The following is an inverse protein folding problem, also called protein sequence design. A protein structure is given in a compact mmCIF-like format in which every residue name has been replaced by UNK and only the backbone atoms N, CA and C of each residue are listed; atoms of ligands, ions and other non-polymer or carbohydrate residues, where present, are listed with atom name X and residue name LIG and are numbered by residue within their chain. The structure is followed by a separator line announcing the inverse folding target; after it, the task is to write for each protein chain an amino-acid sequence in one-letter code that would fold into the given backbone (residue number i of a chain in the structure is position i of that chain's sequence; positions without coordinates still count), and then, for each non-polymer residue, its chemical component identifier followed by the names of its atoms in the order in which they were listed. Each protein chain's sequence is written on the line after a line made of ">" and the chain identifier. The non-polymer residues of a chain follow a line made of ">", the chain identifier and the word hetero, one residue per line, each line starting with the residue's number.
data_IF_916498541157
#
_entry.id   IF_916498541157
#
_cell.length_a   1.000
_cell.length_b   1.000
_cell.length_c   1.000
_cell.angle_alpha   90.00
_cell.angle_beta   90.00
_cell.angle_gamma   90.00
#
_symmetry.space_group_name_H-M   'P 1'
#
loop_
_entity.id
_entity.type
_entity.pdbx_description
1 polymer ?
#
# COMPACT_ATOMS: atom_id res chain seq x y z
N UNK A 1 3.61 -26.05 -0.10
CA UNK A 1 4.96 -25.65 -0.74
C UNK A 1 5.49 -26.87 -0.52
N UNK A 2 6.86 -26.85 -0.84
CA UNK A 2 8.30 -27.94 -1.20
C UNK A 2 8.68 -27.47 0.37
N UNK A 3 9.34 -28.60 0.78
CA UNK A 3 10.46 -28.57 1.87
C UNK A 3 11.62 -27.95 1.43
N UNK A 4 11.88 -28.58 0.52
CA UNK A 4 13.58 -28.58 -0.18
C UNK A 4 13.49 -27.19 -0.46
N UNK A 5 12.61 -26.67 -1.51
CA UNK A 5 12.43 -25.20 -1.81
C UNK A 5 12.16 -24.11 -0.82
N UNK A 6 11.62 -24.31 0.08
CA UNK A 6 11.61 -23.45 1.74
C UNK A 6 12.94 -23.20 2.16
N UNK A 7 13.60 -24.75 2.05
CA UNK A 7 15.29 -24.84 2.71
C UNK A 7 16.36 -23.80 1.91
N UNK A 8 15.99 -24.10 0.62
CA UNK A 8 16.62 -23.55 0.05
C UNK A 8 16.73 -21.58 -0.15
N UNK A 9 15.19 -20.91 0.14
CA UNK A 9 14.70 -19.69 0.47
C UNK A 9 15.57 -19.35 1.90
N UNK A 10 15.81 -19.98 2.91
CA UNK A 10 16.22 -19.88 4.25
C UNK A 10 17.55 -19.65 4.24
N UNK A 11 18.35 -20.81 3.60
CA UNK A 11 19.70 -20.22 2.96
C UNK A 11 20.28 -18.93 2.19
N UNK A 12 19.11 -18.94 1.49
CA UNK A 12 19.59 -17.30 0.25
C UNK A 12 19.26 -16.39 1.39
N UNK A 13 18.47 -15.98 2.13
CA UNK A 13 17.97 -15.34 3.05
C UNK A 13 19.05 -14.81 4.30
N UNK A 14 19.42 -16.22 4.30
CA UNK A 14 20.50 -16.19 5.53
C UNK A 14 22.00 -15.38 4.68
N UNK A 15 22.01 -15.84 3.57
CA UNK A 15 22.92 -15.44 3.16
C UNK A 15 22.80 -13.95 2.54
N UNK A 16 21.73 -13.37 1.91
CA UNK A 16 21.78 -12.21 1.44
C UNK A 16 21.68 -11.16 3.32
N UNK A 17 21.18 -11.55 4.72
CA UNK A 17 21.73 -10.86 5.53
C UNK A 17 22.87 -10.94 6.19
N UNK A 18 24.26 -11.97 5.82
CA UNK A 18 25.35 -11.90 5.85
C UNK A 18 26.04 -10.78 5.05
N UNK A 19 25.70 -10.85 3.83
CA UNK A 19 26.25 -9.44 2.73
C UNK A 19 26.04 -8.02 2.99
N UNK A 20 24.39 -7.98 3.76
CA UNK A 20 24.18 -6.53 4.19
C UNK A 20 25.03 -5.88 5.38
N UNK A 21 24.77 -7.46 6.30
CA UNK A 21 26.11 -6.96 7.73
C UNK A 21 27.20 -6.79 7.50
N UNK A 22 27.81 -7.14 6.38
CA UNK A 22 29.05 -7.04 6.63
C UNK A 22 29.75 -6.18 5.26
N UNK A 23 28.61 -5.67 4.66
CA UNK A 23 28.67 -4.12 3.74
C UNK A 23 29.37 -5.03 2.26
N UNK A 24 28.86 -6.14 1.60
CA UNK A 24 29.51 -6.76 0.44
C UNK A 24 29.51 -5.72 -0.74
N UNK A 25 29.91 -6.17 -1.68
CA UNK A 25 29.61 -5.57 -2.69
C UNK A 25 28.13 -5.70 -3.08
N UNK A 26 27.82 -4.83 -3.75
CA UNK A 26 26.43 -5.05 -4.37
C UNK A 26 26.39 -5.57 -5.94
N UNK A 27 25.67 -6.82 -6.71
CA UNK A 27 25.58 -7.36 -7.81
C UNK A 27 24.61 -7.08 -8.35
N UNK A 28 24.23 -7.07 -10.16
CA UNK A 28 23.58 -7.43 -10.76
C UNK A 28 21.92 -8.59 -10.32
N UNK A 29 20.63 -8.22 -10.83
CA UNK A 29 19.77 -9.21 -9.91
C UNK A 29 20.04 -10.15 -11.42
N UNK A 30 19.46 -10.87 -11.15
CA UNK A 30 19.67 -12.56 -11.78
C UNK A 30 18.07 -13.27 -12.34
N UNK A 31 17.28 -12.90 -11.67
CA UNK A 31 15.64 -13.35 -11.96
C UNK A 31 14.85 -12.69 -12.23
N UNK A 32 13.90 -13.19 -13.06
CA UNK A 32 12.46 -12.70 -13.18
C UNK A 32 11.39 -12.83 -11.76
N UNK A 33 10.69 -12.04 -11.82
CA UNK A 33 9.75 -12.21 -11.12
C UNK A 33 8.39 -11.82 -11.74
N UNK A 34 7.75 -13.16 -11.56
CA UNK A 34 5.92 -12.85 -11.73
C UNK A 34 5.48 -11.79 -11.45
N UNK A 35 4.74 -11.58 -13.20
CA UNK A 35 3.72 -10.42 -13.22
C UNK A 35 4.58 -8.86 -13.46
N UNK A 36 5.74 -9.10 -13.65
CA UNK A 36 6.49 -7.98 -13.92
C UNK A 36 7.29 -7.55 -15.34
N UNK A 37 6.62 -7.53 -16.07
CA UNK A 37 7.68 -7.21 -17.48
C UNK A 37 8.45 -6.43 -17.53
N UNK A 38 9.76 -6.79 -18.21
CA UNK A 38 11.02 -6.00 -17.99
C UNK A 38 11.75 -5.32 -16.82
N UNK A 39 10.84 -6.00 -15.77
CA UNK A 39 11.79 -5.70 -13.98
C UNK A 39 12.96 -5.58 -14.31
N UNK A 40 13.56 -6.67 -14.40
CA UNK A 40 15.51 -7.14 -14.89
C UNK A 40 15.67 -6.05 -15.00
N UNK A 41 15.47 -6.05 -16.34
CA UNK A 41 16.36 -5.14 -17.24
C UNK A 41 16.34 -3.69 -17.06
N UNK A 42 15.23 -3.02 -16.29
CA UNK A 42 15.17 -2.39 -15.50
C UNK A 42 16.10 -1.83 -14.89
N UNK A 43 15.81 -2.46 -13.61
CA UNK A 43 16.60 -2.39 -12.33
C UNK A 43 18.21 -2.86 -12.71
N UNK A 44 18.39 -3.76 -14.08
CA UNK A 44 20.02 -3.90 -13.85
C UNK A 44 20.06 -2.90 -14.56
N UNK A 45 19.26 -1.63 -15.01
CA UNK A 45 19.67 -0.45 -15.88
C UNK A 45 20.35 0.56 -14.88
N UNK A 46 19.53 0.63 -13.90
CA UNK A 46 19.34 1.09 -12.69
C UNK A 46 20.47 1.34 -11.85
N UNK A 47 21.23 -0.16 -11.47
CA UNK A 47 22.10 -0.62 -11.30
C UNK A 47 23.31 -0.06 -11.63
N UNK A 48 23.39 -0.62 -13.17
CA UNK A 48 24.47 0.21 -13.96
C UNK A 48 24.84 1.65 -13.98
N UNK A 49 23.97 2.24 -13.86
CA UNK A 49 23.72 3.77 -13.82
C UNK A 49 24.50 3.86 -12.30
N UNK A 50 24.56 2.93 -11.21
CA UNK A 50 24.83 3.89 -10.13
C UNK A 50 26.22 2.27 -9.67
N UNK A 51 27.01 2.18 -11.04
CA UNK A 51 28.00 1.75 -11.10
C UNK A 51 28.53 0.19 -10.74
N UNK A 52 27.33 -0.67 -10.57
CA UNK A 52 27.16 -1.76 -9.98
C UNK A 52 27.92 -2.63 -11.53
N UNK A 53 28.34 -3.47 -11.09
CA UNK A 53 29.08 -4.20 -12.44
C UNK A 53 29.11 -5.84 -12.55
N UNK A 54 29.21 -6.22 -10.82
CA UNK A 54 29.25 -7.43 -11.30
C UNK A 54 27.95 -8.28 -10.81
N UNK A 55 28.15 -9.28 -11.82
CA UNK A 55 26.88 -10.71 -11.51
C UNK A 55 26.73 -11.46 -10.49
N UNK A 56 28.22 -11.99 -9.59
CA UNK A 56 28.58 -12.62 -8.70
C UNK A 56 29.26 -11.74 -7.43
N UNK A 57 28.94 -12.27 -5.98
CA UNK A 57 29.74 -11.80 -5.40
C UNK A 57 31.58 -12.51 -5.52
N UNK A 58 31.73 -13.47 -6.38
CA UNK A 58 33.02 -13.81 -7.12
C UNK A 58 33.25 -13.29 -7.82
N UNK A 59 32.77 -12.59 -8.76
CA UNK A 59 33.18 -11.72 -10.21
C UNK A 59 34.56 -10.99 -9.33
N UNK A 60 35.82 -10.82 -9.89
CA UNK A 60 37.00 -10.15 -10.02
C UNK A 60 36.92 -9.04 -10.87
N UNK A 61 36.93 -7.63 -10.93
CA UNK A 61 37.37 -7.23 -11.68
C UNK A 61 38.61 -6.16 -11.08
N UNK A 62 40.20 -6.17 -11.40
CA UNK A 62 41.20 -5.28 -10.69
C UNK A 62 40.86 -3.49 -10.92
N UNK A 63 41.17 -3.42 -10.49
CA UNK A 63 41.40 -1.70 -9.88
C UNK A 63 40.17 -1.04 -10.16
N UNK A 64 38.79 -1.50 -10.26
CA UNK A 64 37.37 -0.85 -10.08
C UNK A 64 36.86 -0.93 -8.46
N UNK A 65 36.59 0.13 -8.07
CA UNK A 65 35.83 0.74 -6.71
C UNK A 65 34.33 0.00 -6.71
N UNK A 66 33.78 -1.14 -6.65
CA UNK A 66 32.42 -1.92 -6.63
C UNK A 66 31.74 -0.96 -5.44
N UNK A 67 30.24 -0.35 -6.23
CA UNK A 67 28.92 -0.38 -5.00
C UNK A 67 29.16 -1.40 -4.03
N UNK A 68 29.26 -0.84 -2.62
CA UNK A 68 28.98 -1.86 -1.06
C UNK A 68 27.38 -1.43 -0.87
N UNK A 69 27.00 -2.41 0.25
CA UNK A 69 25.68 -1.94 0.57
C UNK A 69 25.53 -0.84 1.35
N UNK A 70 26.40 -0.47 1.54
CA UNK A 70 26.88 1.36 2.68
C UNK A 70 27.35 2.34 1.96
N UNK A 71 27.11 2.10 0.50
CA UNK A 71 27.96 3.01 -0.11
C UNK A 71 26.58 3.65 -1.40
N UNK A 72 25.61 3.55 -1.56
CA UNK A 72 24.76 3.58 -2.49
C UNK A 72 23.98 4.50 -1.30
N UNK A 73 22.89 5.49 -1.96
CA UNK A 73 22.05 5.89 -1.37
C UNK A 73 20.58 5.34 -0.98
N UNK A 74 20.17 5.55 0.29
CA UNK A 74 19.44 4.35 1.73
C UNK A 74 18.00 4.09 1.18
N UNK A 75 17.47 4.94 -0.12
CA UNK A 75 16.79 4.36 -0.64
C UNK A 75 16.73 3.58 -1.55
N UNK A 76 17.90 3.72 -2.74
CA UNK A 76 18.31 2.98 -3.41
C UNK A 76 18.16 1.29 -2.98
N UNK A 77 19.25 1.35 -1.85
CA UNK A 77 19.75 0.06 -0.87
C UNK A 77 18.54 -0.44 -0.66
N UNK A 78 17.63 0.30 0.05
CA UNK A 78 16.55 -0.58 0.73
C UNK A 78 15.50 -1.19 -0.16
N UNK A 79 15.20 -0.60 -1.15
CA UNK A 79 14.77 -1.15 -2.65
C UNK A 79 14.76 -2.03 -2.93
N UNK A 80 16.47 -2.30 -3.11
CA UNK A 80 17.25 -3.19 -3.92
C UNK A 80 17.13 -4.16 -2.66
N UNK A 81 17.17 -4.01 -1.54
CA UNK A 81 17.03 -5.45 -0.39
C UNK A 81 15.69 -6.10 -1.11
N UNK A 82 14.65 -5.46 -0.71
CA UNK A 82 13.07 -6.09 -1.19
C UNK A 82 13.62 -7.02 -2.39
N UNK A 83 13.71 -5.75 -3.62
CA UNK A 83 13.81 -7.07 -4.97
C UNK A 83 14.88 -8.20 -4.35
N UNK A 84 15.87 -8.00 -3.94
CA UNK A 84 16.80 -9.01 -3.47
C UNK A 84 16.24 -10.49 -3.08
N UNK A 85 15.55 -9.95 -2.04
CA UNK A 85 14.28 -10.89 -1.34
C UNK A 85 13.31 -11.83 -2.68
N UNK A 86 13.04 -11.20 -2.94
CA UNK A 86 11.97 -11.78 -4.28
C UNK A 86 12.97 -12.28 -5.32
N UNK A 87 14.38 -12.18 -5.46
CA UNK A 87 15.42 -12.92 -6.26
C UNK A 87 15.50 -14.23 -5.51
N UNK A 88 15.80 -14.20 -4.53
CA UNK A 88 16.09 -15.38 -3.33
C UNK A 88 14.43 -16.38 -3.87
N UNK A 89 13.22 -15.66 -3.88
CA UNK A 89 11.69 -16.72 -4.06
C UNK A 89 12.11 -17.06 -5.08
N UNK A 90 12.19 -16.21 -6.23
CA UNK A 90 11.89 -16.58 -7.53
C UNK A 90 13.49 -18.12 -7.99
N UNK A 91 14.40 -17.95 -7.57
CA UNK A 91 15.50 -18.89 -7.44
C UNK A 91 15.34 -19.99 -6.84
N UNK A 92 14.79 -19.92 -5.48
CA UNK A 92 13.83 -20.86 -4.90
C UNK A 92 13.10 -21.39 -5.44
N UNK A 93 12.32 -21.37 -6.79
CA UNK A 93 11.20 -22.25 -7.17
C UNK A 93 9.75 -21.93 -6.75
N UNK A 94 10.11 -20.80 -5.99
CA UNK A 94 8.56 -20.23 -4.93
C UNK A 94 7.61 -19.55 -5.58
N UNK A 95 7.87 -18.86 -6.51
CA UNK A 95 6.92 -18.37 -7.78
C UNK A 95 6.59 -17.43 -7.02
N UNK A 96 5.23 -16.80 -6.77
CA UNK A 96 4.04 -15.61 -6.61
C UNK A 96 4.41 -15.91 -5.42
N UNK A 97 5.22 -16.85 -4.16
CA UNK A 97 5.63 -17.13 -2.66
C UNK A 97 5.29 -15.43 -2.37
N UNK A 98 4.74 -14.90 -1.35
CA UNK A 98 5.18 -13.41 -0.42
C UNK A 98 5.30 -14.30 1.02
N UNK A 99 7.25 -13.75 1.69
CA UNK A 99 7.36 -14.60 2.52
C UNK A 99 6.99 -13.26 3.95
N UNK A 100 5.81 -12.42 3.16
CA UNK A 100 5.33 -11.11 4.35
C UNK A 100 3.91 -11.57 4.45
N UNK A 101 3.61 -12.67 4.12
CA UNK A 101 2.01 -12.81 3.84
C UNK A 101 1.42 -13.08 5.34
N UNK A 102 2.21 -13.48 5.92
CA UNK A 102 1.56 -14.68 7.07
C UNK A 102 1.31 -13.22 8.67
N UNK A 103 2.65 -12.20 8.45
CA UNK A 103 2.10 -10.72 9.20
C UNK A 103 1.55 -10.03 8.35
N UNK A 104 1.35 -9.87 7.12
CA UNK A 104 0.09 -9.13 6.93
C UNK A 104 -1.21 -9.51 7.18
N UNK A 105 -1.92 -10.22 6.95
CA UNK A 105 -2.82 -11.53 7.16
C UNK A 105 -3.01 -11.13 9.07
N UNK A 106 -1.88 -11.70 9.76
CA UNK A 106 -2.00 -11.53 11.17
C UNK A 106 -2.15 -10.27 11.81
N UNK A 107 -1.98 -9.25 10.76
CA UNK A 107 -2.03 -7.36 11.08
C UNK A 107 -3.47 -7.21 11.48
N UNK A 108 -4.07 -8.05 9.80
CA UNK A 108 -5.65 -7.40 9.83
C UNK A 108 -6.22 -8.32 10.97
N UNK A 109 -5.65 -9.19 11.10
CA UNK A 109 -6.80 -10.11 12.73
C UNK A 109 -6.67 -9.42 14.07
N UNK A 110 -5.96 -9.29 14.24
CA UNK A 110 -5.41 -8.54 15.58
C UNK A 110 -5.80 -6.80 15.59
N UNK A 111 -6.15 -6.39 14.14
CA UNK A 111 -6.95 -5.19 14.60
C UNK A 111 -8.60 -5.29 14.14
N UNK A 112 -9.03 -6.38 14.62
CA UNK A 112 -10.20 -6.31 14.41
C UNK A 112 -11.19 -5.53 15.43
N UNK A 113 -10.76 -5.05 16.14
CA UNK A 113 -11.59 -3.44 16.98
C UNK A 113 -11.79 -2.38 15.87
N UNK A 114 -10.34 -2.19 15.41
CA UNK A 114 -10.36 -0.64 14.33
C UNK A 114 -11.22 -1.06 13.25
N UNK A 115 -11.31 -2.45 12.70
CA UNK A 115 -12.21 -3.14 11.57
C UNK A 115 -13.28 -2.70 11.39
N UNK A 116 -13.68 -3.54 12.79
CA UNK A 116 -15.18 -2.90 13.16
C UNK A 116 -15.82 -1.19 13.42
N UNK A 117 -14.60 -0.84 14.20
CA UNK A 117 -15.42 0.51 14.04
C UNK A 117 -15.16 1.44 12.31
N UNK A 118 -14.14 1.28 11.46
CA UNK A 118 -14.60 1.41 10.44
C UNK A 118 -16.00 0.87 9.18
N UNK A 119 -16.18 -0.23 9.77
CA UNK A 119 -17.11 -0.98 9.27
C UNK A 119 -18.38 -0.42 9.81
N UNK A 120 -18.31 -0.16 10.83
CA UNK A 120 -19.83 0.21 11.71
C UNK A 120 -19.94 1.88 11.20
N UNK A 121 -18.80 2.52 11.07
CA UNK A 121 -18.50 3.63 11.04
C UNK A 121 -19.20 4.03 9.19
N UNK A 122 -18.96 3.42 8.39
CA UNK A 122 -19.39 3.70 7.07
C UNK A 122 -20.29 3.10 7.15
N UNK A 123 -21.03 1.98 7.34
CA UNK A 123 -22.76 1.66 7.79
C UNK A 123 -23.12 2.95 7.87
N UNK A 124 -22.75 3.46 9.33
CA UNK A 124 -23.61 4.63 9.51
C UNK A 124 -24.06 5.74 8.59
N UNK A 125 -22.40 5.76 8.19
CA UNK A 125 -22.67 7.14 7.46
C UNK A 125 -23.66 6.93 5.82
N UNK A 126 -23.41 5.75 5.56
CA UNK A 126 -24.56 5.45 4.38
C UNK A 126 -26.00 5.66 5.09
N UNK A 127 -26.80 5.86 6.20
CA UNK A 127 -27.88 5.81 6.38
C UNK A 127 -28.63 6.90 5.94
N UNK A 128 -29.61 7.05 5.58
CA UNK A 128 -30.57 8.28 5.11
C UNK A 128 -30.82 9.00 7.05
N UNK A 129 -30.44 8.57 8.09
CA UNK A 129 -30.61 9.20 9.22
C UNK A 129 -29.58 9.61 9.67
N UNK A 130 -27.83 9.74 9.18
CA UNK A 130 -27.75 10.09 9.66
C UNK A 130 -27.14 11.65 9.93
N UNK A 131 -26.79 12.13 11.00
CA UNK A 131 -26.81 13.47 11.55
C UNK A 131 -25.34 14.16 11.06
N UNK A 132 -24.32 13.20 11.05
CA UNK A 132 -23.21 14.17 10.93
C UNK A 132 -22.61 14.26 9.28
N UNK A 133 -23.01 15.46 9.26
CA UNK A 133 -22.69 16.27 7.96
C UNK A 133 -21.21 15.72 6.89
N UNK A 134 -22.00 15.97 5.70
CA UNK A 134 -21.04 15.06 4.70
C UNK A 134 -19.35 15.33 4.96
N UNK A 135 -19.07 16.90 5.29
CA UNK A 135 -17.45 17.36 5.24
C UNK A 135 -17.22 16.69 6.82
N UNK A 136 -17.94 16.46 7.88
CA UNK A 136 -17.55 16.08 9.22
C UNK A 136 -16.95 14.10 8.66
N UNK A 137 -18.09 13.34 7.76
CA UNK A 137 -17.77 12.49 7.50
C UNK A 137 -16.50 12.11 6.78
N UNK A 138 -16.23 13.11 5.71
CA UNK A 138 -14.95 12.91 5.26
C UNK A 138 -13.81 13.24 5.85
N UNK A 139 -13.70 14.10 6.74
CA UNK A 139 -12.63 14.56 7.42
C UNK A 139 -12.43 12.92 8.43
N UNK A 140 -13.54 12.41 8.97
CA UNK A 140 -13.22 10.99 9.58
C UNK A 140 -12.90 9.87 8.52
N UNK A 141 -13.19 9.61 7.92
CA UNK A 141 -12.53 8.72 6.44
C UNK A 141 -11.19 8.92 6.19
N UNK A 142 -10.67 10.05 5.59
CA UNK A 142 -9.19 11.06 5.22
C UNK A 142 -8.58 10.45 6.88
N UNK A 143 -8.82 11.20 8.06
CA UNK A 143 -7.89 10.62 9.34
C UNK A 143 -8.04 9.75 9.20
N UNK A 144 -8.98 8.60 9.44
CA UNK A 144 -8.95 7.44 9.71
C UNK A 144 -7.99 6.65 8.19
N UNK A 145 -8.07 7.32 7.31
CA UNK A 145 -6.97 6.32 6.27
C UNK A 145 -5.92 6.71 6.64
N UNK A 146 -5.55 8.02 6.89
CA UNK A 146 -4.30 8.79 7.10
C UNK A 146 -3.59 7.64 8.56
N UNK A 147 -4.07 7.83 9.19
CA UNK A 147 -3.65 6.89 10.72
C UNK A 147 -3.83 5.32 11.11
N UNK A 148 -4.89 5.19 10.06
CA UNK A 148 -5.21 3.23 10.57
C UNK A 148 -3.83 2.35 11.37
N UNK A 149 -2.49 2.75 10.86
CA UNK A 149 -1.40 1.91 11.16
C UNK A 149 -1.38 2.65 12.91
N UNK A 150 -1.31 3.58 13.28
CA UNK A 150 -1.04 4.23 14.57
C UNK A 150 -2.11 3.39 15.42
N UNK A 151 -3.44 3.95 14.96
CA UNK A 151 -4.82 3.66 15.39
C UNK A 151 -4.79 1.64 15.89
N UNK A 152 -4.42 1.00 15.02
CA UNK A 152 -3.85 -0.28 15.80
C UNK A 152 -3.14 -0.45 17.18
N UNK A 153 -1.90 0.61 16.75
CA UNK A 153 -0.69 -0.02 17.93
C UNK A 153 -1.70 0.74 19.06
N UNK A 154 -2.26 1.94 19.31
CA UNK A 154 -3.22 2.62 20.11
C UNK A 154 -4.23 1.57 20.74
N UNK A 155 -4.95 1.22 20.32
CA UNK A 155 -5.93 0.34 20.73
C UNK A 155 -4.85 -0.71 21.60
N UNK A 156 -3.97 -1.21 21.35
CA UNK A 156 -3.40 -2.32 21.51
C UNK A 156 -2.75 -2.41 22.79
N UNK A 157 -1.99 -0.95 23.20
CA UNK A 157 -1.47 -0.71 24.29
C UNK A 157 -2.70 -0.52 24.95
N UNK A 158 -3.70 -0.13 25.32
CA UNK A 158 -5.40 0.01 25.43
C UNK A 158 -5.74 -1.69 26.03
N UNK A 159 -5.79 -2.31 25.66
CA UNK A 159 -6.52 -4.00 25.34
C UNK A 159 -5.28 -4.34 26.80
N UNK A 160 -4.70 -4.03 27.46
CA UNK A 160 -4.19 -4.26 29.04
C UNK A 160 -4.96 -4.00 29.81
N UNK A 161 -5.71 -2.90 29.89
CA UNK A 161 -6.19 -2.78 30.73
C UNK A 161 -7.88 -2.76 30.20
N UNK A 162 -8.40 -3.63 31.21
CA UNK A 162 -10.06 -3.71 30.95
C UNK A 162 -10.84 -3.24 30.76
N UNK A 163 -10.99 -1.99 29.48
CA UNK A 163 -11.51 -1.28 29.59
C UNK A 163 -12.98 -2.01 29.06
N UNK A 164 -14.06 -1.86 29.67
CA UNK A 164 -15.99 -1.90 29.04
C UNK A 164 -15.65 -1.31 27.76
N UNK A 165 -16.76 -1.65 27.36
CA UNK A 165 -17.21 -1.38 25.42
C UNK A 165 -17.79 0.37 25.29
N UNK A 166 -16.49 1.09 25.80
CA UNK A 166 -16.72 2.48 25.82
C UNK A 166 -15.59 3.15 25.23
N UNK A 167 -14.85 2.21 24.36
CA UNK A 167 -13.87 2.11 22.94
C UNK A 167 -14.04 3.88 22.76
N UNK A 168 -13.70 4.73 22.85
CA UNK A 168 -13.76 5.97 22.39
C UNK A 168 -14.14 5.97 20.54
N UNK A 169 -14.65 6.28 20.40
CA UNK A 169 -15.14 6.19 18.78
C UNK A 169 -14.32 6.69 17.81
N UNK A 170 -14.20 5.93 16.80
CA UNK A 170 -13.87 6.09 15.36
C UNK A 170 -13.29 7.55 15.26
N UNK A 171 -14.19 8.89 15.41
CA UNK A 171 -14.08 10.01 16.08
C UNK A 171 -13.49 10.55 16.72
N UNK A 172 -13.76 9.88 18.37
CA UNK A 172 -12.91 10.94 19.11
C UNK A 172 -11.43 10.23 18.90
N UNK A 173 -11.29 9.17 18.54
CA UNK A 173 -9.81 8.99 18.02
C UNK A 173 -9.20 9.91 17.14
N UNK A 174 -9.83 10.22 15.88
CA UNK A 174 -9.60 11.31 14.87
C UNK A 174 -9.04 12.44 15.42
N UNK A 175 -10.35 12.95 16.43
CA UNK A 175 -10.07 14.41 16.94
C UNK A 175 -8.86 14.16 17.92
N UNK A 176 -8.29 13.37 18.16
CA UNK A 176 -7.13 13.41 19.07
C UNK A 176 -5.76 13.52 18.03
N UNK A 177 -5.98 12.65 17.14
CA UNK A 177 -4.84 12.40 16.37
C UNK A 177 -4.81 13.93 15.43
N UNK A 178 -5.46 14.32 15.23
CA UNK A 178 -5.92 15.45 14.72
C UNK A 178 -5.00 16.62 14.46
N UNK A 179 -4.70 16.99 16.15
CA UNK A 179 -4.21 17.43 17.02
C UNK A 179 -2.41 17.11 16.75
N UNK A 180 -1.89 16.08 16.26
CA UNK A 180 -0.38 15.36 15.94
C UNK A 180 -0.56 15.92 14.50
N UNK A 181 -1.08 16.70 13.98
CA UNK A 181 -0.97 17.16 12.18
C UNK A 181 -0.22 18.22 12.08
N UNK A 182 1.36 18.10 11.73
CA UNK A 182 2.04 19.26 11.34
C UNK A 182 1.25 20.22 10.25
N UNK A 183 0.73 19.78 8.99
CA UNK A 183 0.04 20.37 8.05
C UNK A 183 -1.31 19.64 7.73
N UNK A 184 -2.57 19.96 7.89
CA UNK A 184 -3.67 19.55 7.65
C UNK A 184 -4.10 20.64 6.62
N UNK A 185 -4.29 20.33 5.44
CA UNK A 185 -5.21 20.69 4.00
C UNK A 185 -6.24 19.78 3.95
N UNK A 186 -7.36 18.61 4.94
CA UNK A 186 -7.47 18.12 5.14
C UNK A 186 -9.25 19.12 4.47
N UNK A 187 -9.38 20.26 5.05
CA UNK A 187 -10.25 21.39 4.61
C UNK A 187 -10.17 21.76 3.30
N UNK A 188 -8.59 22.12 2.86
CA UNK A 188 -8.68 22.42 1.28
C UNK A 188 -9.29 21.64 1.05
N UNK A 189 -8.61 20.25 0.74
CA UNK A 189 -9.09 19.16 -0.31
C UNK A 189 -10.92 18.90 -0.07
N UNK A 190 -11.36 19.04 1.23
CA UNK A 190 -12.76 18.66 0.94
C UNK A 190 -13.47 19.82 -0.47
N UNK A 191 -12.93 21.38 0.14
CA UNK A 191 -13.24 22.35 -0.84
C UNK A 191 -13.11 21.75 -2.22
N UNK A 192 -11.97 21.37 -2.25
CA UNK A 192 -11.58 21.07 -4.19
C UNK A 192 -12.45 19.89 -4.55
N UNK A 193 -12.97 18.77 -3.89
CA UNK A 193 -13.87 17.39 -4.07
C UNK A 193 -15.52 18.52 -4.33
N UNK A 194 -15.77 19.19 -3.43
CA UNK A 194 -16.65 19.98 -3.76
C UNK A 194 -16.82 20.66 -4.65
N UNK A 195 -16.30 21.38 -4.99
CA UNK A 195 -16.14 22.61 -6.34
C UNK A 195 -16.07 21.65 -7.59
N UNK A 196 -15.33 20.62 -7.72
CA UNK A 196 -15.39 19.61 -8.93
C UNK A 196 -16.76 18.50 -9.07
N UNK A 197 -17.62 18.20 -8.08
CA UNK A 197 -18.49 17.71 -7.84
C UNK A 197 -19.94 17.89 -8.63
N UNK A 198 -19.40 19.13 -8.46
CA UNK A 198 -20.98 20.87 -8.99
C UNK A 198 -20.83 20.79 -10.60
N UNK A 199 -19.30 21.05 -10.99
CA UNK A 199 -18.93 21.48 -11.97
C UNK A 199 -19.36 20.46 -13.19
N UNK A 200 -19.25 19.22 -12.41
CA UNK A 200 -19.55 18.14 -13.62
C UNK A 200 -20.87 17.22 -14.11
N UNK A 201 -21.74 17.71 -13.45
CA UNK A 201 -22.77 17.34 -13.62
C UNK A 201 -23.53 17.32 -15.01
N UNK A 202 -22.60 17.97 -15.84
CA UNK A 202 -23.01 18.12 -17.54
C UNK A 202 -21.82 17.23 -18.15
N UNK A 203 -20.79 16.75 -17.70
CA UNK A 203 -19.54 16.42 -18.11
C UNK A 203 -19.80 14.89 -18.83
N UNK A 204 -19.35 14.69 -19.53
CA UNK A 204 -19.77 13.14 -20.00
C UNK A 204 -18.38 11.95 -19.45
N UNK A 205 -17.54 12.83 -18.77
CA UNK A 205 -16.14 12.43 -18.10
C UNK A 205 -16.28 11.60 -17.13
N UNK A 206 -15.79 10.73 -16.37
CA UNK A 206 -15.93 10.42 -15.25
C UNK A 206 -15.16 11.05 -14.07
N UNK A 207 -15.74 11.33 -12.94
CA UNK A 207 -14.29 12.09 -12.25
C UNK A 207 -13.47 10.91 -11.43
N UNK A 208 -12.07 10.81 -11.58
CA UNK A 208 -11.22 9.37 -11.17
C UNK A 208 -10.63 9.63 -10.09
N UNK A 209 -10.47 9.37 -8.69
CA UNK A 209 -9.51 9.34 -7.63
C UNK A 209 -8.77 8.26 -7.52
N UNK A 210 -7.46 8.38 -7.57
CA UNK A 210 -6.08 7.21 -7.80
C UNK A 210 -5.92 7.29 -6.33
N UNK A 211 -5.48 5.97 -5.38
CA UNK A 211 -5.25 5.56 -4.12
C UNK A 211 -3.77 4.90 -4.66
N UNK A 212 -2.51 5.90 -4.58
CA UNK A 212 -1.26 4.72 -4.42
C UNK A 212 -1.10 3.74 -2.66
N UNK A 213 -1.26 3.08 -2.64
CA UNK A 213 -1.34 2.33 -1.70
C UNK A 213 -0.24 2.01 -0.83
N UNK A 214 -0.28 1.93 0.57
CA UNK A 214 1.09 1.55 1.31
C UNK A 214 0.74 0.45 2.15
N UNK A 215 0.19 0.39 2.90
CA UNK A 215 0.10 -0.97 3.76
C UNK A 215 -1.00 -2.12 3.89
N UNK A 216 -1.25 -3.39 3.78
CA UNK A 216 -2.15 -4.05 3.51
C UNK A 216 -3.10 -4.55 4.99
N UNK A 217 -3.99 -5.23 5.41
CA UNK A 217 -4.68 -5.09 6.75
C UNK A 217 -5.47 -4.23 7.06
N UNK A 218 -5.48 -3.32 8.17
CA UNK A 218 -6.21 -2.47 8.64
C UNK A 218 -6.40 -1.10 7.57
N UNK A 219 -5.21 -0.62 7.48
CA UNK A 219 -5.04 0.57 6.32
C UNK A 219 -5.66 0.35 5.12
N UNK A 220 -5.67 -0.83 4.36
CA UNK A 220 -6.07 -1.32 3.17
C UNK A 220 -7.81 -1.52 3.19
N UNK A 221 -8.20 -1.95 4.84
CA UNK A 221 -9.84 -1.55 4.86
C UNK A 221 -10.28 0.13 5.40
N UNK A 222 -9.02 0.80 5.84
CA UNK A 222 -9.52 2.47 5.79
C UNK A 222 -9.49 2.65 4.43
N UNK A 223 -8.49 2.96 3.71
CA UNK A 223 -8.49 3.02 2.23
C UNK A 223 -10.15 2.73 1.55
N UNK A 224 -10.60 1.21 1.34
CA UNK A 224 -11.74 1.14 1.17
C UNK A 224 -12.96 1.87 1.54
N UNK A 225 -13.03 1.66 2.82
CA UNK A 225 -13.79 2.50 3.62
C UNK A 225 -13.85 3.97 2.71
N UNK A 226 -13.15 4.62 2.59
CA UNK A 226 -12.48 5.96 2.07
C UNK A 226 -13.04 6.39 0.90
N UNK A 227 -12.57 5.43 -0.11
CA UNK A 227 -13.19 5.08 -1.85
C UNK A 227 -14.63 5.05 -1.62
N UNK A 228 -15.06 3.77 -0.88
CA UNK A 228 -16.54 3.23 -0.66
C UNK A 228 -17.24 4.94 -0.26
N UNK A 229 -17.05 5.56 0.72
CA UNK A 229 -17.57 6.99 0.69
C UNK A 229 -16.85 8.05 -0.53
N UNK A 230 -16.11 7.68 -0.90
CA UNK A 230 -16.32 8.72 -1.70
C UNK A 230 -17.01 8.49 -2.99
N UNK A 231 -17.22 7.34 -3.51
CA UNK A 231 -18.31 7.13 -4.88
C UNK A 231 -19.62 7.13 -4.36
N UNK A 232 -20.12 6.75 -2.61
CA UNK A 232 -21.51 6.72 -2.19
C UNK A 232 -21.50 8.49 -2.28
N UNK A 233 -20.87 9.41 -2.53
CA UNK A 233 -21.16 10.70 -1.94
C UNK A 233 -21.03 11.11 -3.09
N UNK A 234 -21.09 10.77 -4.30
CA UNK A 234 -20.95 11.17 -6.03
C UNK A 234 -19.30 12.16 -6.28
N UNK A 235 -18.55 12.31 -4.77
CA UNK A 235 -17.05 13.05 -5.01
C UNK A 235 -16.40 11.91 -6.39
N UNK A 236 -17.13 11.02 -6.58
CA UNK A 236 -15.96 10.23 -7.35
C UNK A 236 -16.87 9.30 -8.43
N UNK A 237 -16.50 8.78 -9.25
CA UNK A 237 -17.03 7.72 -10.21
C UNK A 237 -16.37 6.13 -10.22
N UNK A 238 -15.34 6.86 -10.37
CA UNK A 238 -14.01 5.60 -9.83
C UNK A 238 -12.70 5.55 -9.19
N UNK A 239 -12.32 4.67 -8.72
CA UNK A 239 -11.13 4.59 -7.97
C UNK A 239 -10.14 3.64 -8.25
N UNK A 240 -8.83 4.10 -8.48
CA UNK A 240 -7.91 3.01 -8.76
C UNK A 240 -7.12 2.75 -7.91
N UNK A 241 -6.92 1.77 -7.67
CA UNK A 241 -6.05 1.18 -6.48
C UNK A 241 -4.66 1.16 -7.13
N UNK A 242 -3.66 1.13 -7.21
CA UNK A 242 -2.34 1.47 -7.39
C UNK A 242 -1.29 0.40 -6.06
N UNK A 243 -1.29 -0.78 -5.92
CA UNK A 243 -0.39 -2.01 -4.91
C UNK A 243 0.67 -2.04 -5.90
N UNK A 244 1.64 -2.23 -5.20
CA UNK A 244 3.19 -2.61 -5.87
C UNK A 244 2.94 -4.33 -6.27
N UNK A 245 3.96 -4.49 -7.34
CA UNK A 245 3.81 -5.18 -8.06
C UNK A 245 4.61 -6.81 -7.58
N UNK A 246 5.24 -6.48 -6.25
CA UNK A 246 5.83 -7.85 -5.75
C UNK A 246 5.67 -7.45 -4.19
N UNK A 247 6.03 -8.27 -3.34
CA UNK A 247 5.91 -8.47 -1.48
C UNK A 247 7.10 -6.92 -1.42
N UNK A 248 6.72 -5.81 -1.27
CA UNK A 248 7.49 -5.44 -0.96
C UNK A 248 7.49 -4.41 0.47
N UNK A 249 8.14 -3.83 1.46
CA UNK A 249 8.67 -3.15 2.67
C UNK A 249 7.38 -3.40 3.72
N UNK A 250 7.79 -5.27 3.65
CA UNK A 250 6.69 -6.15 4.04
C UNK A 250 5.82 -6.05 4.59
N UNK A 251 4.90 -4.78 4.61
CA UNK A 251 3.22 -4.62 4.72
C UNK A 251 2.54 -3.80 3.52
N UNK A 252 3.30 -3.71 2.93
CA UNK A 252 3.27 -3.28 1.02
C UNK A 252 1.79 -3.77 0.67
N UNK A 253 0.90 -3.10 0.38
CA UNK A 253 -0.61 -4.31 -0.50
C UNK A 253 0.07 -4.25 -1.80
N UNK A 254 -0.01 -5.86 -2.44
CA UNK A 254 0.02 -6.51 -3.50
C UNK A 254 -1.28 -6.56 -4.16
N UNK A 255 -1.47 -7.22 -5.19
CA UNK A 255 -2.81 -7.89 -5.87
C UNK A 255 -3.19 -8.19 -5.15
N UNK A 256 -2.62 -9.55 -4.75
CA UNK A 256 -2.61 -11.02 -3.92
C UNK A 256 -3.30 -10.71 -2.39
N UNK A 257 -3.04 -9.54 -2.02
CA UNK A 257 -3.23 -9.34 -0.91
C UNK A 257 -4.99 -8.44 -0.49
N UNK A 258 -5.09 -7.66 -1.81
CA UNK A 258 -6.04 -7.45 -2.26
C UNK A 258 -7.69 -8.49 -2.29
N UNK A 259 -6.92 -9.67 -3.32
CA UNK A 259 -7.60 -11.02 -3.22
C UNK A 259 -7.95 -11.23 -2.32
N UNK A 260 -7.09 -11.47 -1.21
CA UNK A 260 -7.16 -12.15 0.15
C UNK A 260 -8.27 -11.49 0.57
N UNK A 261 -7.97 -10.29 0.68
CA UNK A 261 -8.71 -9.54 1.88
C UNK A 261 -10.56 -9.42 1.29
N UNK A 262 -10.31 -9.75 0.03
CA UNK A 262 -12.00 -9.41 -0.23
C UNK A 262 -12.62 -11.14 -0.56
N UNK A 263 -11.60 -11.92 -0.24
CA UNK A 263 -12.05 -12.90 -0.49
C UNK A 263 -12.07 -13.77 0.56
N UNK A 264 -11.45 -13.91 0.99
CA UNK A 264 -10.83 -14.61 2.49
C UNK A 264 -10.71 -13.45 3.53
N UNK A 265 -9.93 -12.82 3.89
CA UNK A 265 -9.73 -12.06 5.02
C UNK A 265 -10.81 -11.18 5.69
N UNK A 266 -11.70 -10.72 4.89
CA UNK A 266 -13.08 -9.71 5.21
C UNK A 266 -14.03 -10.64 5.58
N UNK A 267 -14.12 -11.63 6.18
CA UNK A 267 -15.65 -13.00 5.79
C UNK A 267 -15.73 -13.04 7.74
N UNK A 268 -17.08 -13.56 7.79
CA UNK A 268 -16.89 -14.36 8.59
C UNK A 268 -16.47 -15.66 9.34
N UNK A 269 -15.50 -16.00 8.23
CA UNK A 269 -15.02 -17.08 8.53
C UNK A 269 -13.24 -17.04 9.37
N UNK A 270 -13.28 -15.44 9.22
CA UNK A 270 -12.14 -15.29 10.02
C UNK A 270 -12.62 -13.80 10.61
N UNK A 271 -13.55 -13.47 11.10
CA UNK A 271 -14.21 -12.46 11.79
C UNK A 271 -15.29 -13.31 12.73
N UNK A 272 -15.44 -13.68 13.77
CA UNK A 272 -16.65 -14.24 14.56
C UNK A 272 -16.88 -13.51 15.45
N UNK A 273 -17.06 -12.53 15.55
CA UNK A 273 -17.37 -11.31 16.71
C UNK A 273 -18.99 -11.45 15.84
N UNK A 274 -19.77 -11.15 16.75
CA UNK A 274 -21.47 -10.91 16.32
C UNK A 274 -21.69 -9.82 15.65
N UNK A 275 -21.07 -8.27 15.87
CA UNK A 275 -20.45 -7.41 15.49
C UNK A 275 -19.98 -7.40 13.93
N UNK A 276 -19.15 -7.74 13.44
CA UNK A 276 -18.01 -7.65 12.73
C UNK A 276 -18.53 -8.32 11.77
N UNK A 277 -18.34 -9.68 11.85
CA UNK A 277 -18.91 -11.13 11.20
C UNK A 277 -20.26 -10.42 10.09
N UNK A 278 -21.55 -9.84 10.16
CA UNK A 278 -22.40 -9.79 9.22
C UNK A 278 -21.71 -8.45 8.59
N UNK A 279 -20.88 -7.40 9.43
CA UNK A 279 -20.41 -6.52 7.94
C UNK A 279 -19.51 -6.92 7.37
N UNK A 280 -18.53 -7.48 7.70
CA UNK A 280 -17.15 -8.01 7.07
C UNK A 280 -17.96 -8.87 5.83
N UNK A 281 -19.09 -9.91 6.08
CA UNK A 281 -19.83 -10.70 5.20
C UNK A 281 -20.50 -8.87 3.51
N UNK A 282 -20.63 -8.51 4.13
CA UNK A 282 -21.56 -7.41 3.53
C UNK A 282 -20.70 -6.04 2.85
N UNK A 283 -19.84 -5.84 3.37
CA UNK A 283 -18.72 -4.67 3.21
C UNK A 283 -17.41 -5.38 1.94
N UNK A 284 -17.61 -6.89 1.91
CA UNK A 284 -16.51 -7.71 1.37
C UNK A 284 -17.34 -8.05 0.07
N UNK A 285 -18.57 -8.57 -0.02
CA UNK A 285 -19.16 -8.55 -1.10
C UNK A 285 -19.66 -7.44 -1.73
N UNK A 286 -19.90 -5.76 -0.85
CA UNK A 286 -20.11 -4.83 -1.79
C UNK A 286 -19.10 -4.14 -2.31
N UNK A 287 -17.64 -4.70 -1.64
CA UNK A 287 -16.42 -4.30 -2.63
C UNK A 287 -16.45 -5.08 -4.05
N UNK A 288 -16.79 -5.99 -3.79
CA UNK A 288 -16.29 -6.96 -5.18
C UNK A 288 -17.22 -6.38 -5.92
N UNK A 289 -18.37 -6.15 -6.00
CA UNK A 289 -19.40 -5.56 -6.55
C UNK A 289 -19.08 -4.19 -7.56
N UNK A 290 -18.48 -3.11 -6.56
CA UNK A 290 -17.52 -2.04 -7.31
C UNK A 290 -16.68 -2.40 -7.91
N UNK A 291 -15.31 -3.58 -7.65
CA UNK A 291 -14.63 -4.44 -8.67
C UNK A 291 -15.30 -5.26 -9.74
N UNK A 292 -16.32 -5.59 -10.09
CA UNK A 292 -16.82 -6.12 -11.11
C UNK A 292 -17.81 -5.12 -11.78
N UNK A 293 -18.32 -4.07 -11.54
CA UNK A 293 -18.54 -2.73 -12.18
C UNK A 293 -17.49 -2.00 -12.65
N UNK A 294 -16.19 -1.77 -12.34
CA UNK A 294 -15.75 -1.19 -12.63
C UNK A 294 -15.49 0.20 -12.00
N UNK A 295 -15.98 0.26 -11.33
CA UNK A 295 -16.01 1.69 -10.51
C UNK A 295 -14.64 1.52 -9.18
N UNK A 296 -14.20 0.09 -8.70
CA UNK A 296 -12.87 0.20 -8.26
C UNK A 296 -12.24 -1.02 -9.58
N UNK A 297 -10.83 0.03 -9.40
CA UNK A 297 -10.25 -1.18 -10.19
C UNK A 297 -8.81 -1.15 -9.54
N UNK A 298 -7.86 -2.06 -9.85
CA UNK A 298 -6.58 -2.25 -9.59
C UNK A 298 -5.76 -1.90 -10.63
N UNK A 299 -4.83 -1.08 -10.84
CA UNK A 299 -3.81 -0.98 -11.85
C UNK A 299 -2.20 -0.82 -11.02
N UNK A 300 -1.83 -1.84 -12.54
CA UNK A 300 -0.41 -1.92 -11.65
C UNK A 300 0.68 -1.12 -12.50
N UNK A 301 1.53 -0.95 -11.47
CA UNK A 301 2.87 -0.14 -12.62
C UNK A 301 3.87 -0.70 -11.35
N UNK A 302 5.05 -1.28 -12.61
CA UNK A 302 6.55 -1.33 -12.14
C UNK A 302 7.37 -0.27 -10.82
N UNK A 303 6.78 0.96 -11.32
CA UNK A 303 7.29 2.43 -11.11
C UNK A 303 7.36 2.37 -9.31
N UNK A 304 5.90 1.76 -9.09
CA UNK A 304 6.04 2.08 -7.26
C UNK A 304 7.24 0.77 -6.48
N UNK A 305 7.65 -0.36 -7.26
CA UNK A 305 8.72 -0.56 -7.02
C UNK A 305 10.65 -0.92 -7.46
N UNK A 306 10.16 0.35 -8.25
CA UNK A 306 11.68 0.61 -7.90
C UNK A 306 12.23 1.86 -7.27
N UNK A 307 13.92 1.85 -7.03
CA UNK A 307 14.27 2.63 -6.62
C UNK A 307 14.33 3.92 -6.96
N UNK A 308 13.52 4.72 -7.65
CA UNK A 308 13.46 6.28 -8.22
C UNK A 308 12.88 6.97 -7.12
N UNK A 309 12.63 8.59 -6.89
CA UNK A 309 11.79 9.41 -6.81
C UNK A 309 10.82 9.05 -7.33
N UNK A 310 9.28 10.46 -7.65
CA UNK A 310 8.86 10.33 -8.19
C UNK A 310 8.53 11.52 -9.03
N UNK A 311 10.06 11.85 -9.12
CA UNK A 311 10.00 13.23 -10.10
C UNK A 311 10.67 12.08 -11.55
N UNK A 312 11.08 11.38 -11.15
CA UNK A 312 11.50 10.30 -12.70
C UNK A 312 10.45 9.66 -13.21
N UNK A 313 8.87 9.68 -12.80
CA UNK A 313 8.03 8.69 -13.24
C UNK A 313 7.68 9.23 -14.53
N UNK A 314 7.96 10.49 -15.26
CA UNK A 314 7.94 10.94 -16.40
C UNK A 314 8.97 10.34 -17.38
N UNK A 315 10.01 9.70 -16.78
CA UNK A 315 11.15 9.36 -17.40
C UNK A 315 10.74 7.83 -17.85
N UNK A 316 10.83 7.06 -16.50
CA UNK A 316 10.38 5.62 -16.45
C UNK A 316 9.23 5.11 -16.23
N UNK A 317 8.27 6.12 -16.31
CA UNK A 317 6.85 5.53 -16.86
C UNK A 317 5.95 6.38 -17.36
N UNK A 318 6.76 6.52 -18.65
CA UNK A 318 5.56 7.73 -19.36
C UNK A 318 4.29 7.39 -19.29
N UNK A 319 3.96 6.50 -19.67
CA UNK A 319 2.31 5.82 -20.12
C UNK A 319 1.89 6.36 -18.52
N UNK A 320 2.12 5.81 -17.56
CA UNK A 320 1.45 5.89 -16.06
C UNK A 320 1.77 7.81 -15.71
N UNK A 321 2.63 8.63 -15.89
CA UNK A 321 2.97 9.80 -15.59
C UNK A 321 1.91 10.76 -16.79
N UNK A 322 1.89 9.92 -17.91
CA UNK A 322 0.64 10.97 -18.62
C UNK A 322 -0.44 11.04 -18.39
N UNK A 323 -1.17 9.69 -18.21
CA UNK A 323 -2.43 9.41 -17.16
C UNK A 323 -3.04 10.09 -15.96
N UNK A 324 -1.71 10.06 -15.05
CA UNK A 324 -1.92 10.80 -13.55
C UNK A 324 -1.56 12.25 -13.86
N UNK A 325 -0.52 13.05 -15.08
CA UNK A 325 -0.59 14.43 -15.02
C UNK A 325 -2.13 15.07 -16.13
N UNK A 326 -2.16 14.40 -17.18
CA UNK A 326 -3.04 14.72 -18.28
C UNK A 326 -3.97 13.65 -18.83
N UNK A 327 -4.46 12.53 -18.08
CA UNK A 327 -5.38 11.56 -17.94
C UNK A 327 -6.49 11.79 -17.27
N UNK A 328 -6.98 10.99 -16.96
CA UNK A 328 -8.71 10.85 -16.64
C UNK A 328 -8.59 10.90 -14.80
N UNK A 329 -7.38 10.87 -14.53
CA UNK A 329 -7.14 11.25 -12.94
C UNK A 329 -7.29 12.61 -12.61
N UNK A 330 -8.30 12.62 -11.52
CA UNK A 330 -8.68 14.27 -10.62
C UNK A 330 -7.76 14.45 -10.07
N UNK A 331 -8.10 13.06 -8.37
CA UNK A 331 -7.15 13.58 -7.23
C UNK A 331 -5.87 12.16 -7.03
N UNK A 332 -5.18 12.20 -6.79
CA UNK A 332 -4.25 11.80 -6.37
C UNK A 332 -4.28 11.62 -5.01
N UNK A 333 -4.27 10.29 -4.43
CA UNK A 333 -4.07 9.92 -2.78
C UNK A 333 -2.68 9.42 -2.35
N UNK A 334 -1.06 9.46 -2.19
CA UNK A 334 -0.53 8.91 -2.03
C UNK A 334 -0.37 8.73 -0.03
N UNK A 335 -0.59 7.17 -0.08
CA UNK A 335 -0.22 6.57 1.07
C UNK A 335 1.01 6.53 2.40
N UNK A 336 1.82 6.63 1.01
CA UNK A 336 3.28 6.31 1.06
C UNK A 336 4.28 7.32 1.75
N UNK A 337 5.47 6.79 3.05
CA UNK A 337 6.23 7.73 3.49
C UNK A 337 7.01 7.65 2.45
N UNK A 338 7.54 7.23 1.70
CA UNK A 338 8.86 7.02 1.41
C UNK A 338 8.49 8.28 -0.55
N UNK A 339 7.96 8.37 -0.29
CA UNK A 339 7.88 9.67 -1.34
C UNK A 339 8.13 10.73 -1.43
N UNK A 340 8.55 11.40 -0.38
CA UNK A 340 9.27 12.64 0.22
C UNK A 340 10.81 12.33 0.10
N UNK A 341 11.66 11.33 -0.11
CA UNK A 341 12.91 11.31 -0.40
C UNK A 341 13.42 11.53 -2.01
N UNK A 342 13.40 12.58 -2.22
CA UNK A 342 14.05 13.36 -3.30
C UNK A 342 15.33 13.78 -2.95
N UNK A 343 16.52 13.33 -3.60
CA UNK A 343 17.73 13.96 -3.20
C UNK A 343 18.01 15.68 -3.19
N UNK A 344 17.09 16.36 -3.84
CA UNK A 344 16.80 17.39 -4.48
C UNK A 344 16.62 18.50 -3.30
N UNK A 345 16.31 17.91 -2.27
CA UNK A 345 15.73 18.45 -0.72
C UNK A 345 16.42 18.50 0.54
N UNK A 346 17.91 19.26 0.26
CA UNK A 346 19.06 19.40 1.01
C UNK A 346 19.25 20.93 0.66
#
# INVERSE_FOLDING_TARGET
>A
LDLESIKTLTGAIGQLRYEVTTNKTITLLSSVVDGCDNDLDLWNSLLRNSGVLLTTSHDRTVGLDHPTWFSLPWLFVECYLYRRIMDCVALSQLGNFDPFAVKKRSGLIKSESLVTQLLCFLSVSQNPQCVLSTDTLFIVFVQAALWANEFDLSLHADANHTVTVEATSLADHVDQMSQRLVVDDTRALWRFWCDRSVCHSDSSTPHVTAVILDNAGPELVADLCLAEFLLCRGLTNKVYFYPKCIPWFVSDVTPLDFDWLLTTGLTSQWFSGEVIAPLADHWSMQWRRRFDAGEFCVRKSMFWTLPCAFDELSVLDKPLHDKMAYGDVNVIIFKVMFSYVSPNFC
#
